data_IF_234715701085
#
_entry.id   IF_234715701085
#
_cell.length_a   1.000
_cell.length_b   1.000
_cell.length_c   1.000
_cell.angle_alpha   90.00
_cell.angle_beta   90.00
_cell.angle_gamma   90.00
#
_symmetry.space_group_name_H-M   'P 1'
#
loop_
_entity.id
_entity.type
_entity.pdbx_description
1 polymer ?
#
# COMPACT_ATOMS: atom_id res chain seq x y z
N UNK A 1 16.26 8.90 -18.57
CA UNK A 1 15.69 9.43 -19.50
C UNK A 1 14.32 9.42 -20.70
N UNK A 2 14.14 7.78 -20.55
CA UNK A 2 12.46 7.74 -21.33
C UNK A 2 11.49 8.48 -20.32
N UNK A 3 10.93 8.33 -19.64
CA UNK A 3 10.38 8.71 -19.25
C UNK A 3 9.54 10.25 -19.21
N UNK A 4 10.96 11.03 -19.61
CA UNK A 4 10.65 12.52 -19.83
C UNK A 4 10.00 12.66 -21.38
N UNK A 5 10.74 12.57 -22.28
CA UNK A 5 9.94 12.38 -23.84
C UNK A 5 8.95 11.43 -24.07
N UNK A 6 8.19 10.71 -23.00
CA UNK A 6 6.56 9.96 -23.39
C UNK A 6 5.82 10.77 -23.09
N UNK A 7 4.96 10.61 -23.79
CA UNK A 7 3.74 11.35 -24.12
C UNK A 7 2.93 11.45 -22.54
N UNK A 8 2.42 12.68 -22.37
CA UNK A 8 1.71 13.67 -21.23
C UNK A 8 1.11 12.34 -20.62
N UNK A 9 0.44 12.42 -19.42
CA UNK A 9 -0.78 11.18 -18.90
C UNK A 9 -1.89 12.62 -18.61
N UNK A 10 -2.71 12.72 -19.34
CA UNK A 10 -3.86 13.00 -19.53
C UNK A 10 -5.05 11.98 -18.68
N UNK A 11 -5.87 13.22 -18.10
CA UNK A 11 -6.86 12.96 -17.41
C UNK A 11 -7.90 14.29 -17.17
N UNK A 12 -9.00 13.50 -17.70
CA UNK A 12 -10.70 14.79 -16.93
C UNK A 12 -10.88 14.69 -15.52
N UNK A 13 -10.95 16.32 -15.11
CA UNK A 13 -10.94 16.45 -13.63
C UNK A 13 -12.98 16.61 -13.63
N UNK A 14 -13.90 16.03 -12.83
CA UNK A 14 -15.23 16.07 -12.86
C UNK A 14 -15.53 16.58 -11.35
N UNK A 15 -15.82 18.10 -11.33
CA UNK A 15 -16.39 18.31 -9.68
C UNK A 15 -17.51 18.75 -9.92
N UNK A 16 -18.57 17.65 -9.14
CA UNK A 16 -19.87 17.88 -8.86
C UNK A 16 -20.18 18.71 -7.82
N UNK A 17 -21.12 19.92 -7.65
CA UNK A 17 -21.52 20.70 -6.77
C UNK A 17 -23.10 20.06 -7.02
N UNK A 18 -23.60 19.68 -5.51
CA UNK A 18 -24.85 18.91 -5.51
C UNK A 18 -25.31 19.96 -4.10
N UNK A 19 -26.53 20.69 -4.42
CA UNK A 19 -27.30 21.39 -3.84
C UNK A 19 -28.47 20.36 -2.82
N UNK A 20 -29.03 20.16 -1.69
CA UNK A 20 -30.19 19.58 -1.10
C UNK A 20 -30.16 20.07 0.22
N UNK A 21 -31.62 20.68 0.02
CA UNK A 21 -31.91 21.26 1.20
C UNK A 21 -31.27 22.21 1.88
N UNK A 22 -30.65 23.01 1.23
CA UNK A 22 -29.86 24.66 1.15
C UNK A 22 -28.37 24.05 1.82
N UNK A 23 -27.86 22.81 1.73
CA UNK A 23 -26.41 22.56 1.61
C UNK A 23 -26.02 21.87 1.09
N UNK A 24 -24.80 22.56 0.28
CA UNK A 24 -23.80 22.18 -0.91
C UNK A 24 -22.57 20.98 -0.27
N UNK A 25 -23.03 19.75 -0.98
CA UNK A 25 -21.69 18.84 -1.25
C UNK A 25 -21.07 18.83 -2.10
N UNK A 26 -19.46 18.84 -2.26
CA UNK A 26 -18.43 18.78 -3.86
C UNK A 26 -17.93 17.30 -3.87
N UNK A 27 -18.27 16.64 -5.06
CA UNK A 27 -17.70 15.51 -5.14
C UNK A 27 -16.38 15.52 -6.34
N UNK A 28 -14.87 15.54 -6.07
CA UNK A 28 -14.50 15.28 -7.19
C UNK A 28 -13.73 13.99 -7.67
N UNK A 29 -13.59 13.81 -9.43
CA UNK A 29 -13.39 13.09 -9.42
C UNK A 29 -12.54 12.86 -10.81
N UNK A 30 -11.73 12.28 -11.07
CA UNK A 30 -11.01 12.17 -12.41
C UNK A 30 -11.24 10.79 -13.00
N UNK A 31 -10.70 10.89 -14.53
CA UNK A 31 -10.96 10.10 -15.46
C UNK A 31 -9.86 10.08 -16.46
N UNK A 32 -8.93 9.03 -16.55
CA UNK A 32 -7.70 8.99 -17.19
C UNK A 32 -7.94 8.70 -18.63
N UNK A 33 -7.56 9.88 -19.80
CA UNK A 33 -7.40 10.16 -21.10
C UNK A 33 -6.72 9.33 -21.64
N UNK A 34 -5.70 9.30 -21.28
CA UNK A 34 -4.12 9.38 -21.70
C UNK A 34 -3.24 8.81 -20.64
N UNK A 35 -3.07 7.49 -20.30
CA UNK A 35 -1.97 6.77 -19.27
C UNK A 35 -0.24 8.09 -19.40
N UNK A 36 -0.14 7.72 -20.80
CA UNK A 36 1.41 8.27 -21.27
C UNK A 36 2.47 7.56 -20.40
N UNK A 37 3.11 8.93 -19.87
CA UNK A 37 4.39 8.31 -19.00
C UNK A 37 4.26 7.09 -17.95
N UNK A 38 2.74 7.24 -17.43
CA UNK A 38 2.63 5.98 -16.19
C UNK A 38 2.28 4.68 -16.60
N UNK A 39 2.23 4.06 -17.98
CA UNK A 39 2.59 2.88 -18.93
C UNK A 39 3.95 2.27 -18.19
N UNK A 40 4.74 3.19 -18.42
CA UNK A 40 6.29 3.12 -17.93
C UNK A 40 6.98 3.26 -16.80
N UNK A 41 5.83 3.87 -15.94
CA UNK A 41 6.57 4.07 -14.81
C UNK A 41 5.43 3.03 -13.24
N UNK A 42 4.37 2.15 -14.01
CA UNK A 42 3.92 1.31 -13.20
C UNK A 42 4.18 0.23 -12.45
N UNK A 43 5.86 0.71 -12.66
CA UNK A 43 6.20 -0.19 -11.50
C UNK A 43 6.86 0.28 -9.38
N UNK A 44 5.82 0.24 -9.04
CA UNK A 44 5.60 0.31 -7.42
C UNK A 44 4.78 0.95 -7.01
N UNK A 45 3.52 0.95 -5.76
CA UNK A 45 3.44 1.18 -5.03
C UNK A 45 2.69 2.81 -4.92
N UNK A 46 1.98 3.29 -5.73
CA UNK A 46 1.01 3.89 -5.46
C UNK A 46 -0.35 3.91 -5.59
N UNK A 47 -0.84 3.53 -4.17
CA UNK A 47 -2.17 3.47 -4.02
C UNK A 47 -3.19 4.75 -4.68
N UNK A 48 -3.03 5.04 -6.30
CA UNK A 48 -4.04 5.69 -6.73
C UNK A 48 -5.41 5.36 -6.23
N UNK A 49 -5.91 6.30 -5.05
CA UNK A 49 -6.88 6.24 -4.96
C UNK A 49 -8.18 7.30 -5.93
N UNK A 50 -7.79 7.02 -7.39
CA UNK A 50 -8.71 8.17 -8.25
C UNK A 50 -10.21 7.49 -8.04
N UNK A 51 -10.83 8.31 -7.48
CA UNK A 51 -12.70 8.16 -7.70
C UNK A 51 -12.74 8.66 -9.04
N UNK A 52 -13.20 7.46 -9.39
CA UNK A 52 -13.91 7.74 -11.33
C UNK A 52 -15.24 8.58 -11.00
N UNK A 53 -15.82 9.51 -11.62
CA UNK A 53 -17.04 9.38 -11.28
C UNK A 53 -17.63 9.20 -12.65
N UNK A 54 -19.10 9.15 -12.64
CA UNK A 54 -19.26 8.76 -14.11
C UNK A 54 -19.85 10.21 -14.86
N UNK A 55 -19.73 10.06 -16.15
CA UNK A 55 -20.25 11.45 -16.57
C UNK A 55 -21.89 11.71 -16.18
N UNK A 56 -22.10 13.02 -15.65
CA UNK A 56 -22.87 13.40 -15.28
C UNK A 56 -23.50 14.56 -16.17
N UNK A 57 -24.40 15.04 -16.58
CA UNK A 57 -24.95 16.18 -17.33
C UNK A 57 -25.47 17.18 -16.22
N UNK A 58 -26.06 18.47 -16.54
CA UNK A 58 -26.00 19.64 -15.93
C UNK A 58 -27.43 19.46 -16.18
N UNK A 59 -27.91 19.21 -14.64
CA UNK A 59 -29.64 19.49 -14.47
C UNK A 59 -30.03 17.77 -14.08
N UNK A 60 -29.00 17.25 -13.81
CA UNK A 60 -29.80 15.58 -13.71
C UNK A 60 -29.87 15.36 -11.93
N UNK A 61 -31.22 14.30 -12.49
CA UNK A 61 -31.50 14.35 -10.60
C UNK A 61 -30.85 13.05 -10.52
N UNK A 62 -30.19 13.40 -9.34
CA UNK A 62 -29.28 12.10 -8.09
C UNK A 62 -30.26 11.40 -7.00
N UNK A 63 -30.34 10.49 -7.14
CA UNK A 63 -31.51 9.69 -6.28
C UNK A 63 -30.41 9.46 -5.24
N UNK A 64 -30.44 10.15 -3.92
CA UNK A 64 -29.59 9.83 -2.66
C UNK A 64 -29.82 8.60 -2.21
N UNK A 65 -28.62 7.23 -2.34
CA UNK A 65 -28.79 6.52 -1.65
C UNK A 65 -28.37 6.30 0.12
N UNK A 66 -27.85 7.29 0.47
CA UNK A 66 -27.16 7.00 1.88
C UNK A 66 -26.31 8.13 2.01
N UNK A 67 -26.92 9.11 3.09
CA UNK A 67 -25.94 9.87 3.69
C UNK A 67 -25.44 9.11 5.16
N UNK A 68 -24.18 9.46 5.27
CA UNK A 68 -23.19 9.26 6.46
C UNK A 68 -22.09 10.73 6.93
N UNK A 69 -22.96 10.86 8.41
CA UNK A 69 -21.66 11.71 8.46
C UNK A 69 -20.65 11.09 9.35
N UNK A 70 -19.39 11.92 9.05
CA UNK A 70 -18.65 12.01 9.79
C UNK A 70 -17.61 12.47 10.40
N UNK A 71 -17.34 12.18 11.55
CA UNK A 71 -16.74 12.65 12.86
C UNK A 71 -15.27 13.13 12.59
N UNK A 72 -14.40 13.73 11.21
CA UNK A 72 -12.85 13.31 11.11
C UNK A 72 -12.40 14.66 12.18
N UNK A 73 -11.33 14.37 12.84
CA UNK A 73 -10.70 15.32 13.39
C UNK A 73 -9.12 15.55 12.61
N UNK A 74 -8.46 16.51 12.29
CA UNK A 74 -7.32 17.18 12.36
C UNK A 74 -6.36 16.69 12.71
N UNK A 75 -5.37 15.36 11.99
CA UNK A 75 -4.17 14.91 12.89
C UNK A 75 -3.23 16.21 12.95
N UNK A 76 -2.19 16.27 14.37
CA UNK A 76 -1.71 17.02 14.85
C UNK A 76 -0.60 16.84 13.63
N UNK A 77 0.28 18.19 13.32
CA UNK A 77 1.81 17.70 12.18
C UNK A 77 2.45 16.74 13.34
N UNK A 78 3.10 15.73 12.58
CA UNK A 78 3.92 14.73 12.88
C UNK A 78 5.16 14.83 13.63
N UNK A 79 4.99 14.82 14.84
CA UNK A 79 6.42 14.79 15.59
C UNK A 79 7.59 14.46 14.77
N UNK A 80 8.34 15.15 15.03
CA UNK A 80 9.88 14.76 14.77
C UNK A 80 10.39 13.76 15.34
N UNK A 81 10.78 12.85 14.79
CA UNK A 81 11.61 11.57 15.77
C UNK A 81 13.21 11.99 15.42
N UNK A 82 14.02 11.36 16.26
CA UNK A 82 15.24 11.56 16.22
C UNK A 82 15.74 11.12 14.86
N UNK A 83 15.46 10.29 14.01
CA UNK A 83 15.46 10.05 12.84
C UNK A 83 15.78 11.15 11.63
N UNK A 84 14.50 12.08 11.84
CA UNK A 84 14.22 13.10 11.16
C UNK A 84 15.18 14.55 11.44
N UNK A 85 15.50 14.61 12.77
CA UNK A 85 16.41 15.34 12.92
C UNK A 85 17.77 15.82 12.50
N UNK A 86 18.20 14.24 12.46
CA UNK A 86 19.60 13.95 12.47
C UNK A 86 19.48 13.79 10.57
N UNK A 87 18.43 13.40 10.26
CA UNK A 87 18.58 13.68 8.48
C UNK A 87 18.67 14.87 7.97
N UNK A 88 17.91 15.77 8.76
CA UNK A 88 17.62 17.68 8.60
C UNK A 88 19.16 18.29 8.81
N UNK A 89 19.84 17.64 9.66
CA UNK A 89 20.98 18.40 10.15
C UNK A 89 22.02 17.73 9.42
N UNK A 90 21.64 16.44 8.62
CA UNK A 90 23.04 15.90 7.57
C UNK A 90 22.53 16.54 6.31
N UNK A 91 21.67 16.84 5.79
CA UNK A 91 20.80 17.67 4.55
C UNK A 91 21.52 18.78 4.51
N UNK A 92 21.64 20.14 5.93
CA UNK A 92 22.05 21.06 5.73
C UNK A 92 23.60 21.28 5.99
N UNK A 93 24.46 19.95 6.67
CA UNK A 93 25.56 20.46 6.24
C UNK A 93 26.17 19.76 4.69
N UNK A 94 25.40 18.88 3.93
CA UNK A 94 26.03 19.02 2.45
C UNK A 94 25.74 19.95 1.79
N UNK A 95 24.35 21.05 2.07
CA UNK A 95 24.27 21.88 1.56
C UNK A 95 25.24 22.67 1.23
N UNK A 96 25.95 23.23 2.90
CA UNK A 96 27.00 23.89 3.30
C UNK A 96 28.17 23.45 2.27
N UNK A 97 28.89 22.04 2.32
CA UNK A 97 29.63 21.68 1.39
C UNK A 97 29.58 21.47 0.27
N UNK A 98 28.37 21.72 -0.74
CA UNK A 98 27.88 22.12 -1.95
C UNK A 98 28.25 23.49 -1.88
N UNK A 99 27.92 24.44 -0.85
CA UNK A 99 28.62 25.81 -1.28
C UNK A 99 29.62 26.13 -1.23
N UNK A 100 30.28 25.37 -0.56
CA UNK A 100 32.08 25.73 -0.37
C UNK A 100 31.78 26.21 1.18
N UNK A 101 31.21 26.33 2.26
CA UNK A 101 31.15 26.92 3.29
C UNK A 101 31.71 25.88 4.25
N UNK A 102 31.85 24.29 4.11
CA UNK A 102 32.27 22.95 4.98
C UNK A 102 32.91 22.29 4.36
N UNK A 103 33.93 21.59 5.47
CA UNK A 103 34.68 20.46 4.88
C UNK A 103 34.59 19.37 5.23
N UNK A 104 34.45 18.65 3.36
CA UNK A 104 34.07 17.30 3.36
C UNK A 104 34.10 16.23 4.16
N UNK A 105 36.08 16.57 4.40
CA UNK A 105 36.34 15.07 5.03
C UNK A 105 36.55 15.59 6.46
N UNK A 106 36.02 16.58 7.21
CA UNK A 106 35.64 16.63 8.78
C UNK A 106 33.57 16.16 8.78
N UNK A 107 33.30 16.63 8.19
CA UNK A 107 32.01 15.72 7.83
C UNK A 107 31.75 14.20 7.70
N UNK A 108 32.61 13.61 6.86
CA UNK A 108 33.03 12.25 6.80
C UNK A 108 33.61 10.89 7.80
N UNK A 109 34.38 12.16 8.42
CA UNK A 109 34.89 11.60 9.85
C UNK A 109 34.22 11.61 10.91
N UNK A 110 32.76 12.80 11.12
CA UNK A 110 32.08 12.52 11.87
C UNK A 110 30.86 11.61 11.69
N UNK A 111 30.80 11.18 10.45
CA UNK A 111 29.85 10.38 9.80
C UNK A 111 30.20 8.79 10.80
N UNK A 112 31.74 8.85 10.25
CA UNK A 112 32.41 7.31 11.00
C UNK A 112 32.14 7.06 12.08
N UNK A 113 32.35 8.25 12.68
CA UNK A 113 32.73 8.17 14.19
C UNK A 113 31.31 7.93 14.87
N UNK A 114 30.13 9.01 14.21
CA UNK A 114 28.60 8.09 14.75
C UNK A 114 28.41 6.74 14.53
N UNK A 115 28.58 6.34 13.60
CA UNK A 115 28.43 5.11 13.02
C UNK A 115 28.89 4.23 13.92
N UNK A 116 30.25 4.34 13.89
CA UNK A 116 31.09 2.97 15.10
C UNK A 116 30.42 3.49 16.30
N UNK A 117 29.78 4.68 16.96
CA UNK A 117 29.06 4.61 18.55
C UNK A 117 28.12 3.68 18.41
N UNK A 118 27.27 3.71 17.60
CA UNK A 118 25.72 3.66 17.46
C UNK A 118 26.07 1.29 17.18
N UNK A 119 27.30 1.18 16.13
CA UNK A 119 27.53 -0.18 16.67
C UNK A 119 28.02 -0.65 17.48
N UNK A 120 29.00 0.23 18.48
CA UNK A 120 29.57 0.13 19.57
C UNK A 120 28.36 -0.41 20.60
N UNK A 121 27.21 0.75 20.97
CA UNK A 121 26.11 0.38 21.51
C UNK A 121 24.99 -0.44 21.51
N UNK A 122 25.44 -1.77 20.20
CA UNK A 122 24.67 -2.71 19.48
C UNK A 122 25.20 -3.82 20.05
N UNK A 123 26.77 -3.61 19.85
CA UNK A 123 27.30 -4.81 20.75
C UNK A 123 27.69 -5.08 21.67
N UNK A 124 27.25 -3.73 22.59
CA UNK A 124 27.66 -3.57 24.09
C UNK A 124 25.88 -4.10 24.77
N UNK A 125 24.92 -4.17 23.76
CA UNK A 125 23.51 -4.33 24.23
C UNK A 125 23.44 -5.83 24.22
N UNK A 126 22.90 -6.50 24.97
CA UNK A 126 22.32 -7.83 25.13
C UNK A 126 20.77 -7.90 24.58
N UNK A 127 20.03 -7.11 24.33
CA UNK A 127 19.11 -7.30 23.57
C UNK A 127 18.90 -8.35 22.43
N UNK A 128 18.07 -9.19 22.85
CA UNK A 128 17.83 -10.05 21.57
C UNK A 128 16.38 -9.41 20.11
N UNK A 129 16.74 -9.71 19.21
CA UNK A 129 16.26 -8.84 18.27
C UNK A 129 14.78 -9.89 18.37
N UNK A 130 13.98 -8.27 18.47
CA UNK A 130 12.17 -9.61 17.73
C UNK A 130 11.79 -9.34 16.42
N UNK A 131 11.21 -10.04 15.79
CA UNK A 131 10.51 -9.32 14.25
C UNK A 131 9.38 -9.15 15.01
N UNK A 132 8.73 -8.04 14.22
CA UNK A 132 7.44 -7.59 14.35
C UNK A 132 6.25 -8.29 13.77
N UNK A 133 6.61 -8.63 12.72
CA UNK A 133 5.89 -9.14 11.76
C UNK A 133 5.76 -10.96 12.01
N UNK A 134 6.08 -11.32 13.12
CA UNK A 134 5.94 -13.09 13.87
C UNK A 134 4.19 -13.21 13.55
N UNK A 135 3.65 -14.54 13.26
CA UNK A 135 2.52 -14.67 13.24
C UNK A 135 2.48 -16.01 14.03
N UNK A 136 1.01 -16.32 14.12
CA UNK A 136 0.67 -17.62 15.12
C UNK A 136 0.89 -18.61 14.51
N UNK A 137 1.15 -19.08 13.33
CA UNK A 137 1.37 -20.13 12.57
C UNK A 137 2.93 -21.08 12.74
N UNK A 138 2.73 -21.63 12.80
CA UNK A 138 3.84 -22.41 12.97
C UNK A 138 4.54 -23.27 11.99
N UNK A 139 5.68 -23.21 11.54
CA UNK A 139 6.86 -24.03 10.37
C UNK A 139 6.20 -25.65 10.68
N UNK A 140 5.90 -26.32 9.56
CA UNK A 140 5.87 -27.84 9.71
C UNK A 140 7.36 -28.37 9.68
N UNK A 141 8.28 -27.83 8.79
CA UNK A 141 9.54 -28.08 9.28
C UNK A 141 10.63 -27.90 10.79
N UNK A 142 10.57 -26.90 11.26
CA UNK A 142 11.05 -26.15 12.31
C UNK A 142 10.31 -26.04 13.54
N UNK A 143 8.62 -26.14 13.36
CA UNK A 143 7.84 -25.64 14.28
C UNK A 143 8.40 -23.94 15.13
N UNK A 144 9.06 -23.11 14.98
CA UNK A 144 9.11 -21.64 14.64
C UNK A 144 7.91 -21.27 14.19
N UNK A 145 7.52 -20.24 14.83
CA UNK A 145 6.26 -19.00 14.21
C UNK A 145 6.44 -18.28 12.92
N UNK A 146 5.82 -18.93 11.78
CA UNK A 146 6.57 -18.03 10.24
C UNK A 146 6.46 -16.12 10.77
N UNK A 147 6.97 -15.32 9.62
CA UNK A 147 6.76 -14.03 9.72
C UNK A 147 5.97 -14.00 8.16
N UNK A 148 4.97 -12.80 8.57
CA UNK A 148 3.80 -12.68 7.02
C UNK A 148 4.84 -11.15 6.54
N UNK A 149 5.04 -11.66 5.03
CA UNK A 149 5.76 -10.67 4.40
C UNK A 149 4.88 -10.28 2.97
N UNK A 150 4.70 -9.01 2.94
CA UNK A 150 3.83 -8.41 1.43
C UNK A 150 4.70 -8.64 0.47
N UNK A 151 4.82 -9.56 -0.78
CA UNK A 151 5.32 -9.49 -1.80
C UNK A 151 4.31 -8.85 -2.86
N UNK A 152 5.19 -8.97 -3.96
CA UNK A 152 4.67 -8.48 -5.19
C UNK A 152 3.00 -8.89 -5.62
N UNK A 153 2.95 -10.38 -5.60
CA UNK A 153 2.05 -11.29 -5.67
C UNK A 153 0.92 -11.42 -4.09
N UNK A 154 0.70 -10.76 -3.50
CA UNK A 154 0.22 -11.36 -2.12
C UNK A 154 0.99 -11.40 -1.16
N UNK A 155 0.60 -12.25 0.23
CA UNK A 155 0.85 -11.72 1.59
C UNK A 155 1.39 -12.97 1.13
N UNK A 156 2.56 -13.70 2.09
CA UNK A 156 3.39 -14.99 2.46
C UNK A 156 4.01 -15.03 3.71
N UNK A 157 4.03 -16.50 4.13
CA UNK A 157 3.94 -16.83 5.32
C UNK A 157 6.02 -17.02 4.78
N UNK A 158 6.65 -16.74 5.90
CA UNK A 158 8.29 -17.47 5.68
C UNK A 158 8.57 -18.03 6.65
N UNK A 159 9.36 -18.79 7.04
CA UNK A 159 10.45 -19.04 8.31
C UNK A 159 11.55 -18.19 8.34
N UNK A 160 11.94 -17.82 9.65
CA UNK A 160 12.69 -17.02 10.29
C UNK A 160 14.19 -17.46 9.92
N UNK A 161 14.21 -18.88 10.41
CA UNK A 161 15.35 -19.51 9.74
C UNK A 161 15.74 -19.95 8.42
N UNK A 162 17.06 -19.34 8.35
CA UNK A 162 17.25 -19.16 6.90
C UNK A 162 17.82 -20.81 6.55
N UNK A 163 18.23 -21.72 7.21
CA UNK A 163 18.70 -23.06 7.30
C UNK A 163 17.16 -23.68 6.53
N UNK A 164 15.80 -23.35 7.16
CA UNK A 164 14.57 -24.68 6.68
C UNK A 164 14.27 -23.73 6.06
N UNK A 165 14.08 -22.36 5.75
CA UNK A 165 13.91 -22.01 4.06
C UNK A 165 12.19 -21.83 3.68
N UNK A 166 11.40 -22.58 4.63
CA UNK A 166 9.93 -22.87 4.64
C UNK A 166 9.63 -21.63 4.02
N UNK A 167 8.46 -21.72 2.48
CA UNK A 167 7.72 -20.77 2.18
C UNK A 167 6.60 -20.71 1.78
N UNK A 168 5.40 -20.08 2.26
CA UNK A 168 3.78 -20.30 1.37
C UNK A 168 3.25 -19.61 1.44
N UNK A 169 2.31 -19.41 0.37
CA UNK A 169 1.53 -18.05 -0.45
C UNK A 169 -0.06 -18.22 0.71
N UNK A 170 -0.05 -17.04 1.71
CA UNK A 170 -1.70 -17.00 1.62
C UNK A 170 -2.58 -16.31 0.90
N UNK A 171 -2.00 -15.01 0.02
CA UNK A 171 -3.02 -14.70 -0.12
C UNK A 171 -2.11 -14.29 -2.36
N UNK A 172 -3.33 -14.64 -2.73
CA UNK A 172 -2.67 -14.34 -4.64
C UNK A 172 -3.54 -12.78 -4.62
N UNK A 173 -3.17 -12.11 -5.18
CA UNK A 173 -3.84 -11.30 -6.13
C UNK A 173 -4.22 -11.40 -7.53
N UNK A 174 -5.42 -12.16 -7.54
CA UNK A 174 -5.82 -12.12 -8.73
C UNK A 174 -6.82 -10.77 -9.76
N UNK A 175 -6.60 -10.79 -10.52
CA UNK A 175 -7.23 -9.49 -11.62
C UNK A 175 -8.71 -10.11 -11.94
N UNK A 176 -9.26 -10.68 -11.28
CA UNK A 176 -10.82 -11.16 -11.20
C UNK A 176 -11.52 -10.06 -11.08
N UNK A 177 -12.06 -9.42 -12.00
CA UNK A 177 -13.11 -8.40 -12.00
C UNK A 177 -14.55 -8.89 -11.73
N UNK A 178 -15.60 -8.67 -10.82
CA UNK A 178 -16.82 -9.03 -10.69
C UNK A 178 -17.87 -8.08 -11.97
N UNK A 179 -18.58 -8.87 -12.85
CA UNK A 179 -18.96 -8.02 -13.68
C UNK A 179 -20.16 -7.14 -13.10
N UNK A 180 -20.49 -7.79 -11.99
CA UNK A 180 -21.92 -6.68 -11.34
C UNK A 180 -21.69 -5.60 -10.54
N UNK A 181 -19.96 -5.58 -10.32
CA UNK A 181 -19.84 -4.45 -9.38
C UNK A 181 -18.37 -3.88 -9.54
N UNK A 182 -18.33 -2.60 -10.35
CA UNK A 182 -16.97 -1.87 -10.59
C UNK A 182 -15.94 -1.77 -9.68
N UNK A 183 -15.39 -2.85 -8.48
CA UNK A 183 -14.88 -2.44 -7.57
C UNK A 183 -13.81 -3.31 -7.71
N UNK A 184 -12.66 -3.37 -7.74
CA UNK A 184 -11.52 -4.10 -7.22
C UNK A 184 -11.65 -4.90 -6.24
N UNK A 185 -11.47 -6.28 -6.26
CA UNK A 185 -11.56 -7.59 -5.10
C UNK A 185 -9.83 -7.57 -4.67
N UNK A 186 -9.88 -8.06 -3.39
CA UNK A 186 -8.09 -8.73 -2.90
C UNK A 186 -9.05 -10.14 -2.46
N UNK A 187 -8.47 -11.30 -3.35
CA UNK A 187 -8.67 -13.01 -2.85
C UNK A 187 -7.73 -13.19 -2.26
N UNK A 188 -8.40 -13.93 -1.20
CA UNK A 188 -7.29 -14.26 -0.42
C UNK A 188 -7.75 -15.72 -0.35
N UNK A 189 -6.89 -17.05 -0.70
CA UNK A 189 -6.98 -18.23 -0.62
C UNK A 189 -6.69 -18.60 0.30
N UNK A 190 -7.28 -19.53 0.86
CA UNK A 190 -6.79 -20.41 2.70
C UNK A 190 -6.99 -21.78 1.58
N UNK A 191 -5.60 -21.98 2.47
CA UNK A 191 -5.61 -23.91 1.83
C UNK A 191 -6.43 -25.42 2.75
N UNK A 192 -7.67 -24.36 3.52
CA UNK A 192 -8.20 -26.10 4.09
C UNK A 192 -9.51 -25.59 3.57
N UNK A 193 -9.80 -26.73 2.77
CA UNK A 193 -11.13 -27.37 2.50
C UNK A 193 -11.89 -26.19 1.30
N UNK A 194 -11.50 -26.88 0.01
CA UNK A 194 -13.00 -26.62 -1.11
C UNK A 194 -14.07 -25.64 -0.71
N UNK A 195 -13.37 -24.85 -0.64
CA UNK A 195 -14.75 -23.31 -0.20
C UNK A 195 -13.52 -22.07 -0.61
N UNK A 196 -14.29 -21.35 -2.03
CA UNK A 196 -13.32 -20.47 -2.15
C UNK A 196 -14.16 -19.37 -1.79
N UNK A 197 -13.91 -18.69 0.00
CA UNK A 197 -14.53 -17.77 0.82
C UNK A 197 -13.80 -16.53 0.21
N UNK A 198 -15.45 -15.87 -0.31
CA UNK A 198 -15.05 -14.17 -0.51
C UNK A 198 -15.12 -13.49 0.50
N UNK A 199 -14.21 -13.12 1.31
CA UNK A 199 -14.57 -12.60 2.46
C UNK A 199 -14.56 -10.96 2.00
N UNK A 200 -16.26 -10.40 1.98
CA UNK A 200 -16.29 -9.23 1.81
C UNK A 200 -16.38 -8.43 3.68
N UNK A 201 -15.01 -7.89 3.41
CA UNK A 201 -14.82 -6.28 4.27
C UNK A 201 -16.26 -5.46 4.69
N UNK A 202 -17.48 -6.15 5.09
CA UNK A 202 -18.44 -5.06 5.40
C UNK A 202 -19.49 -6.59 6.19
N UNK A 203 -19.52 -6.21 7.70
CA UNK A 203 -20.20 -6.68 8.40
C UNK A 203 -21.05 -7.68 7.91
N UNK A 204 -21.68 -8.05 6.83
CA UNK A 204 -23.13 -8.85 6.31
C UNK A 204 -22.94 -10.17 6.10
N UNK A 205 -23.64 -11.04 6.65
CA UNK A 205 -23.70 -12.36 6.55
C UNK A 205 -24.35 -12.67 5.40
N UNK A 206 -23.49 -12.89 4.00
CA UNK A 206 -24.00 -13.70 3.16
C UNK A 206 -24.23 -15.16 3.09
N UNK A 207 -24.77 -15.88 2.75
CA UNK A 207 -24.67 -17.72 2.30
C UNK A 207 -24.13 -17.57 0.97
N UNK A 208 -23.03 -18.90 1.30
CA UNK A 208 -22.32 -19.29 0.14
C UNK A 208 -23.52 -19.48 -0.56
N UNK A 209 -22.60 -19.48 -1.80
CA UNK A 209 -22.77 -19.73 -3.43
C UNK A 209 -22.36 -21.11 -3.61
N UNK A 210 -23.47 -22.10 -3.73
CA UNK A 210 -23.46 -23.48 -3.83
C UNK A 210 -23.38 -23.36 -5.81
N UNK A 211 -22.50 -24.61 -6.23
CA UNK A 211 -22.58 -25.01 -7.19
C UNK A 211 -21.09 -24.51 -8.28
N UNK A 212 -20.06 -25.05 -7.98
CA UNK A 212 -18.80 -24.84 -9.05
C UNK A 212 -19.37 -26.32 -10.30
N UNK A 213 -19.85 -26.13 -11.11
CA UNK A 213 -20.39 -27.62 -12.06
C UNK A 213 -18.91 -27.04 -13.47
N UNK A 214 -18.27 -28.14 -12.99
CA UNK A 214 -16.91 -28.47 -13.64
C UNK A 214 -17.07 -29.01 -15.33
N UNK A 215 -17.15 -27.65 -15.74
CA UNK A 215 -17.32 -28.29 -17.53
C UNK A 215 -16.40 -28.28 -18.11
N UNK A 216 -15.51 -29.71 -18.15
CA UNK A 216 -14.27 -30.05 -19.08
C UNK A 216 -14.35 -29.94 -20.07
N UNK A 217 -13.71 -29.05 -20.62
CA UNK A 217 -12.91 -29.01 -21.87
C UNK A 217 -11.91 -30.14 -22.27
N UNK A 218 -12.53 -31.27 -23.18
CA UNK A 218 -12.02 -32.20 -23.75
C UNK A 218 -11.61 -31.63 -25.55
N UNK A 219 -10.78 -32.00 -25.92
CA UNK A 219 -9.78 -30.84 -26.72
C UNK A 219 -10.10 -29.77 -27.69
#
# INVERSE_FOLDING_TARGET
>A
MLLFLSQPFEYEQTTLVINVKGESFSAKGKIVKSKGWREISSSGDGEDKDQSLPPINKGEDVKLTSVRSVNEKTKPPARYNEATLLTAKWEKQLQLIGKGKANSMSFVKEMREYASKLVGNVVASTEAYKHDNATRVKCPDCGKNLLEVSGKRGKMLVCPDRDCGYRKGVSQMSNARCLLVTRRWRLEVMETIKYLFVVADTEKNYQPLTNVENQRRVP
#
